data_IF_975551679760
#
_entry.id   IF_975551679760
#
_cell.length_a   1.000
_cell.length_b   1.000
_cell.length_c   1.000
_cell.angle_alpha   90.00
_cell.angle_beta   90.00
_cell.angle_gamma   90.00
#
_symmetry.space_group_name_H-M   'P 1'
#
loop_
_entity.id
_entity.type
_entity.pdbx_description
1 polymer ?
#
# COMPACT_ATOMS: atom_id res chain seq x y z
N UNK A 1 16.68 5.09 9.21
CA UNK A 1 15.76 4.46 8.55
C UNK A 1 14.54 5.34 8.46
N UNK A 2 14.22 6.45 9.51
CA UNK A 2 13.01 7.66 9.30
C UNK A 2 13.84 8.39 7.94
N UNK A 3 14.86 8.99 7.88
CA UNK A 3 15.63 9.74 6.75
C UNK A 3 15.55 9.67 5.70
N UNK A 4 15.48 7.97 5.64
CA UNK A 4 15.78 7.54 4.16
C UNK A 4 14.51 7.29 3.98
N UNK A 5 12.64 7.41 4.66
CA UNK A 5 11.83 7.71 4.54
C UNK A 5 11.00 8.69 3.97
N UNK A 6 12.08 10.29 4.19
CA UNK A 6 11.58 11.32 4.34
C UNK A 6 12.44 11.93 2.96
N UNK A 7 13.66 11.14 2.35
CA UNK A 7 14.15 11.72 1.32
C UNK A 7 13.64 10.39 0.44
N UNK A 8 13.30 9.45 0.39
CA UNK A 8 12.69 8.91 -0.08
C UNK A 8 12.23 9.21 -1.89
N UNK A 9 13.13 9.04 -3.05
CA UNK A 9 13.00 8.75 -4.07
C UNK A 9 11.61 8.83 -4.53
N UNK A 10 11.41 9.34 -5.41
CA UNK A 10 10.23 8.53 -6.38
C UNK A 10 10.30 7.17 -6.52
N UNK A 11 9.53 6.63 -5.95
CA UNK A 11 9.37 5.14 -6.36
C UNK A 11 9.95 4.04 -5.47
N UNK A 12 11.03 4.65 -3.98
CA UNK A 12 11.46 3.66 -2.96
C UNK A 12 10.17 3.54 -1.88
N UNK A 13 9.97 2.23 -1.19
CA UNK A 13 9.22 2.11 -0.52
C UNK A 13 10.50 1.47 0.68
N UNK A 14 10.19 1.73 1.91
CA UNK A 14 10.81 1.30 2.76
C UNK A 14 10.13 0.47 4.17
N UNK A 15 10.87 -0.72 4.34
CA UNK A 15 9.78 -2.09 4.99
C UNK A 15 10.89 -1.83 5.94
N UNK A 16 10.35 -1.96 7.51
CA UNK A 16 10.78 -1.84 8.70
C UNK A 16 10.57 -2.89 9.23
N UNK A 17 10.87 -4.00 10.41
CA UNK A 17 10.47 -4.69 11.13
C UNK A 17 10.65 -4.32 12.78
N UNK A 18 9.94 -4.37 13.95
CA UNK A 18 9.94 -3.57 15.27
C UNK A 18 8.54 -4.76 16.07
N UNK A 19 9.26 -4.71 17.41
CA UNK A 19 8.39 -5.63 18.00
C UNK A 19 7.42 -4.13 18.80
N UNK A 20 5.93 -4.81 18.85
CA UNK A 20 5.00 -3.86 18.98
C UNK A 20 3.75 -4.49 18.83
N UNK A 21 2.35 -4.32 19.86
CA UNK A 21 1.41 -4.69 19.51
C UNK A 21 0.55 -3.56 18.81
N UNK A 22 0.33 -3.72 17.70
CA UNK A 22 -0.43 -2.43 16.84
C UNK A 22 0.30 -1.08 16.68
N UNK A 23 -0.20 -0.10 15.90
CA UNK A 23 0.23 1.56 15.96
C UNK A 23 1.12 2.03 16.70
N UNK A 24 0.07 2.02 18.26
CA UNK A 24 0.06 2.77 19.38
C UNK A 24 1.53 2.43 20.32
N UNK A 25 1.88 1.56 19.82
CA UNK A 25 2.95 0.37 20.71
C UNK A 25 4.20 0.80 20.29
N UNK A 26 3.83 0.31 18.48
CA UNK A 26 5.13 0.86 17.81
C UNK A 26 5.33 2.30 18.06
N UNK A 27 4.70 3.01 17.68
CA UNK A 27 4.66 4.84 18.31
C UNK A 27 5.39 4.86 19.54
N UNK A 28 4.72 4.20 20.60
CA UNK A 28 5.27 4.51 21.63
C UNK A 28 6.97 4.15 21.93
N UNK A 29 7.77 2.45 21.64
CA UNK A 29 8.68 2.36 21.72
C UNK A 29 9.43 3.26 20.31
N UNK A 30 9.18 3.39 19.53
CA UNK A 30 9.79 4.44 18.17
C UNK A 30 10.28 5.91 19.12
N UNK A 31 9.19 6.38 19.87
CA UNK A 31 9.27 7.56 20.20
C UNK A 31 9.96 8.18 21.85
N UNK A 32 9.54 7.10 22.08
CA UNK A 32 10.11 7.25 23.96
C UNK A 32 11.42 6.07 24.19
N UNK A 33 11.21 4.79 23.58
CA UNK A 33 12.47 4.39 23.76
C UNK A 33 13.75 4.52 22.93
N UNK A 34 13.64 4.98 21.28
CA UNK A 34 14.36 5.23 20.79
C UNK A 34 14.60 6.57 20.59
N UNK A 35 14.05 7.15 20.72
CA UNK A 35 13.85 9.02 20.87
C UNK A 35 14.48 9.42 19.54
N UNK A 36 13.05 8.80 18.72
CA UNK A 36 12.72 9.05 17.62
C UNK A 36 12.04 10.64 17.50
N UNK A 37 11.96 11.82 16.85
CA UNK A 37 10.92 12.52 17.06
C UNK A 37 9.83 11.88 16.43
N UNK A 38 8.92 12.47 16.88
CA UNK A 38 7.18 12.15 16.73
C UNK A 38 6.28 12.69 15.50
N UNK A 39 7.71 13.63 14.82
CA UNK A 39 7.49 14.49 13.54
C UNK A 39 8.29 13.38 12.23
N UNK A 40 8.79 12.82 12.88
CA UNK A 40 10.00 11.36 12.03
C UNK A 40 8.96 10.50 11.83
N UNK A 41 8.82 9.87 13.19
CA UNK A 41 7.76 8.39 12.86
C UNK A 41 6.36 8.79 12.14
N UNK A 42 5.65 10.20 11.94
CA UNK A 42 4.52 10.60 11.21
C UNK A 42 4.48 9.88 9.72
N UNK A 43 5.88 9.91 9.31
CA UNK A 43 6.39 9.71 8.05
C UNK A 43 6.22 8.30 7.72
N UNK A 44 5.74 7.47 8.70
CA UNK A 44 4.78 6.29 8.17
C UNK A 44 3.79 5.85 7.34
N UNK A 45 3.64 5.22 6.72
CA UNK A 45 2.35 5.01 6.40
C UNK A 45 1.48 4.21 6.80
N UNK A 46 2.15 3.02 6.54
CA UNK A 46 1.26 1.80 7.51
C UNK A 46 2.12 1.26 8.81
N UNK A 47 1.35 0.48 9.59
CA UNK A 47 1.60 -0.12 10.89
C UNK A 47 0.90 -1.63 10.46
N UNK A 48 1.82 -2.48 10.58
CA UNK A 48 0.93 -3.65 9.75
C UNK A 48 1.43 -4.87 10.99
N UNK A 49 0.30 -5.57 11.79
CA UNK A 49 0.78 -5.93 13.03
C UNK A 49 0.38 -7.82 12.75
N UNK A 50 1.03 -8.53 13.22
CA UNK A 50 1.45 -9.70 12.54
C UNK A 50 1.43 -10.88 14.28
N UNK A 51 0.64 -11.85 14.73
CA UNK A 51 0.53 -12.44 15.43
C UNK A 51 0.96 -13.62 15.19
N UNK A 52 1.47 -14.32 16.31
CA UNK A 52 1.32 -15.91 16.56
C UNK A 52 -0.08 -16.44 17.10
N UNK A 53 -0.50 -17.26 16.44
CA UNK A 53 -1.24 -18.36 16.91
C UNK A 53 -1.41 -19.85 17.14
N UNK A 54 -2.08 -20.30 17.61
CA UNK A 54 -2.02 -21.70 17.39
C UNK A 54 -2.80 -22.07 16.54
N UNK A 55 -2.91 -22.90 15.71
CA UNK A 55 -3.88 -23.43 14.49
C UNK A 55 -3.48 -24.99 14.40
N UNK A 56 -4.72 -25.36 13.72
CA UNK A 56 -4.41 -27.37 13.43
C UNK A 56 -3.48 -28.01 13.60
N UNK A 57 -2.59 -27.23 12.59
CA UNK A 57 -0.94 -27.13 12.00
C UNK A 57 -0.27 -27.23 13.14
N UNK A 58 -0.47 -26.53 14.44
CA UNK A 58 0.87 -26.34 15.08
C UNK A 58 0.89 -24.40 14.81
N UNK A 59 1.57 -24.05 15.79
CA UNK A 59 1.96 -22.48 15.71
C UNK A 59 2.28 -21.99 14.08
N UNK A 60 1.30 -20.91 13.88
CA UNK A 60 1.26 -19.89 12.62
C UNK A 60 1.25 -18.62 13.18
N UNK A 61 1.22 -17.63 11.95
CA UNK A 61 1.54 -15.71 12.34
C UNK A 61 0.58 -15.67 11.02
N UNK A 62 -0.44 -14.80 11.73
CA UNK A 62 -1.09 -14.37 10.45
C UNK A 62 -1.11 -12.36 11.12
N UNK A 63 -1.69 -11.51 10.02
CA UNK A 63 -1.65 -10.45 9.67
C UNK A 63 -3.51 -10.60 11.09
N UNK A 64 -3.04 -9.60 11.82
CA UNK A 64 -4.42 -8.99 12.82
C UNK A 64 -4.90 -7.63 12.11
N UNK A 65 -4.05 -7.14 12.06
CA UNK A 65 -4.15 -5.60 11.70
C UNK A 65 -3.35 -4.69 10.57
N UNK A 66 -4.04 -4.16 9.74
CA UNK A 66 -3.28 -3.03 8.99
C UNK A 66 -4.06 -1.66 9.04
N UNK A 67 -3.16 -0.75 9.88
CA UNK A 67 -3.21 0.86 10.45
C UNK A 67 -2.59 1.89 9.76
N UNK A 68 -3.20 2.73 9.01
CA UNK A 68 -2.54 3.72 8.21
C UNK A 68 -2.21 4.84 9.52
N UNK A 69 -0.96 5.43 9.34
CA UNK A 69 -0.69 6.33 10.53
C UNK A 69 -1.29 7.76 9.56
N UNK A 70 -1.89 8.86 10.83
CA UNK A 70 -2.25 9.94 10.42
C UNK A 70 -1.77 11.09 11.01
N UNK A 71 -1.15 11.70 10.64
CA UNK A 71 -0.57 12.75 11.13
C UNK A 71 -1.80 14.42 11.08
N UNK A 72 -1.67 14.32 12.33
CA UNK A 72 -2.82 15.10 13.03
C UNK A 72 -2.13 16.39 13.47
N UNK A 73 -2.95 17.54 14.36
CA UNK A 73 -2.09 18.77 14.98
C UNK A 73 -1.88 18.37 16.47
N UNK A 74 -2.77 17.10 16.76
CA UNK A 74 -2.65 16.79 18.10
C UNK A 74 -1.57 15.67 18.52
N UNK A 75 -1.03 15.44 17.16
CA UNK A 75 -0.18 13.93 17.46
C UNK A 75 -0.83 13.17 16.20
N UNK A 76 0.51 11.88 16.36
CA UNK A 76 -0.39 10.84 15.58
C UNK A 76 -1.49 9.71 16.16
N UNK A 77 -2.19 9.31 15.46
CA UNK A 77 -3.48 8.78 15.52
C UNK A 77 -3.29 7.65 14.58
N UNK A 78 -3.98 6.33 14.78
CA UNK A 78 -4.19 5.22 13.95
C UNK A 78 -5.55 4.96 13.52
N UNK A 79 -5.57 4.51 12.04
CA UNK A 79 -6.83 4.56 11.87
C UNK A 79 -6.75 3.22 10.81
N UNK A 80 -7.48 2.26 11.55
CA UNK A 80 -7.65 1.07 11.15
C UNK A 80 -8.22 0.73 9.55
N UNK A 81 -7.68 -0.13 8.40
CA UNK A 81 -7.76 -0.56 7.50
C UNK A 81 -8.48 -1.74 7.24
N UNK A 82 -8.13 -2.62 8.33
CA UNK A 82 -8.14 -4.17 8.21
C UNK A 82 -8.25 -4.37 9.74
N UNK A 83 -8.79 -5.30 10.22
CA UNK A 83 -8.79 -6.11 11.20
C UNK A 83 -9.43 -7.55 11.25
N UNK A 84 -8.84 -8.17 12.65
CA UNK A 84 -9.36 -9.73 12.47
C UNK A 84 -10.86 -9.62 13.06
N UNK A 85 -11.28 -10.29 12.70
CA UNK A 85 -12.22 -10.85 13.05
C UNK A 85 -13.15 -12.16 12.65
N UNK A 86 -13.77 -13.12 14.11
CA UNK A 86 -13.70 -14.42 13.51
C UNK A 86 -12.75 -14.98 12.71
N UNK A 87 -11.65 -14.83 13.12
CA UNK A 87 -10.25 -15.60 12.77
C UNK A 87 -10.04 -14.96 11.12
N UNK A 88 -10.77 -14.12 10.22
CA UNK A 88 -10.46 -13.77 8.92
C UNK A 88 -10.06 -12.29 9.50
N UNK A 89 -9.07 -11.51 8.23
CA UNK A 89 -8.80 -10.18 7.88
C UNK A 89 -9.75 -9.59 7.70
N UNK A 90 -10.71 -8.54 7.83
CA UNK A 90 -11.69 -8.03 7.08
C UNK A 90 -11.45 -7.02 7.25
N UNK A 91 -11.67 -6.16 5.92
CA UNK A 91 -11.74 -4.56 5.61
C UNK A 91 -13.10 -3.35 6.76
N UNK A 92 -11.87 -2.62 7.26
CA UNK A 92 -13.08 -1.79 8.21
C UNK A 92 -13.81 -0.87 7.40
N UNK A 93 -14.16 -1.46 5.96
CA UNK A 93 -14.77 0.01 4.97
C UNK A 93 -14.22 1.36 5.14
N UNK A 94 -13.02 1.51 5.30
CA UNK A 94 -12.65 2.93 5.19
C UNK A 94 -12.43 3.17 3.82
N UNK A 95 -11.44 2.25 3.37
CA UNK A 95 -11.21 2.28 2.03
C UNK A 95 -12.46 2.53 0.85
N UNK A 96 -13.04 1.66 0.98
CA UNK A 96 -14.55 1.88 0.28
C UNK A 96 -15.39 3.25 0.22
N UNK A 97 -14.83 3.77 1.41
CA UNK A 97 -15.46 5.04 1.84
C UNK A 97 -14.82 6.61 1.58
N UNK A 98 -13.53 5.93 0.92
CA UNK A 98 -13.00 7.45 0.55
C UNK A 98 -12.00 7.79 1.60
N UNK A 99 -12.05 7.05 2.59
CA UNK A 99 -11.44 7.73 3.99
C UNK A 99 -9.63 7.14 4.30
N UNK A 100 -9.05 6.94 3.06
CA UNK A 100 -7.98 6.35 3.04
C UNK A 100 -7.01 7.87 2.22
N UNK A 101 -6.07 8.03 3.58
CA UNK A 101 -5.17 9.54 2.94
C UNK A 101 -4.34 9.11 2.53
N UNK A 102 -3.85 7.94 2.80
CA UNK A 102 -2.75 7.07 1.69
C UNK A 102 -3.23 6.59 0.38
N UNK A 103 -4.09 5.70 0.15
CA UNK A 103 -4.83 5.84 -1.08
C UNK A 103 -5.04 7.18 -2.18
N UNK A 104 -5.87 7.90 -1.31
CA UNK A 104 -6.17 9.73 -2.03
C UNK A 104 -4.17 10.01 -2.12
N UNK A 105 -3.12 9.77 -1.70
CA UNK A 105 -1.81 10.63 -1.73
C UNK A 105 -0.93 9.41 -3.11
N UNK A 106 -1.68 8.48 -3.42
CA UNK A 106 -0.77 7.39 -4.04
C UNK A 106 -1.62 7.91 -5.24
N UNK A 107 -2.84 8.78 -5.76
CA UNK A 107 -3.14 9.20 -7.20
C UNK A 107 -2.05 9.95 -8.03
N UNK A 108 -1.80 9.42 -9.11
CA UNK A 108 -1.73 10.05 -9.84
C UNK A 108 -2.19 11.46 -10.22
N UNK A 109 -1.72 11.99 -11.51
CA UNK A 109 -2.46 13.46 -11.85
C UNK A 109 -3.22 12.87 -12.65
N UNK A 110 -4.29 13.30 -12.80
CA UNK A 110 -5.48 12.57 -13.54
C UNK A 110 -6.37 11.63 -13.48
N UNK A 111 -5.84 10.63 -12.26
CA UNK A 111 -6.29 9.32 -11.50
C UNK A 111 -7.21 9.97 -10.35
N UNK A 112 -8.22 9.53 -10.17
CA UNK A 112 -9.70 9.43 -9.06
C UNK A 112 -9.08 8.49 -8.01
N UNK A 113 -9.67 9.06 -6.96
CA UNK A 113 -9.74 7.94 -5.81
C UNK A 113 -10.38 6.18 -6.04
N UNK A 114 -11.33 6.45 -6.88
CA UNK A 114 -12.14 5.03 -7.31
C UNK A 114 -10.73 4.42 -8.75
N UNK A 115 -10.20 4.76 -8.95
CA UNK A 115 -9.21 4.28 -10.78
C UNK A 115 -8.07 3.18 -9.37
N UNK A 116 -7.39 4.41 -8.54
CA UNK A 116 -7.17 3.69 -6.90
C UNK A 116 -7.21 2.43 -6.81
N UNK A 117 -8.58 2.50 -6.14
CA UNK A 117 -9.33 1.08 -5.43
C UNK A 117 -9.43 0.37 -6.72
N UNK A 118 -9.74 0.83 -8.12
CA UNK A 118 -9.60 -0.33 -8.80
C UNK A 118 -8.40 -1.58 -8.87
N UNK A 119 -7.06 -0.14 -9.08
CA UNK A 119 -5.89 -0.97 -9.05
C UNK A 119 -5.90 -1.66 -8.03
N UNK A 120 -6.23 -2.13 -7.11
CA UNK A 120 -6.35 -2.71 -5.89
C UNK A 120 -6.94 -4.26 -6.24
N UNK A 121 -8.26 -3.68 -6.33
CA UNK A 121 -9.22 -4.73 -6.56
C UNK A 121 -8.46 -5.66 -8.03
N UNK A 122 -7.83 -5.32 -8.91
CA UNK A 122 -6.99 -5.63 -10.05
C UNK A 122 -6.12 -6.68 -9.25
N UNK A 123 -5.30 -6.12 -8.46
CA UNK A 123 -3.68 -6.65 -7.53
C UNK A 123 -4.00 -7.78 -7.21
N UNK A 124 -5.39 -8.14 -5.98
CA UNK A 124 -6.03 -8.58 -5.13
C UNK A 124 -6.65 -9.99 -6.11
N UNK A 125 -7.33 -10.05 -7.23
CA UNK A 125 -7.85 -11.10 -8.01
C UNK A 125 -6.47 -11.51 -8.61
N UNK A 126 -5.28 -10.88 -8.98
CA UNK A 126 -4.26 -11.44 -8.95
C UNK A 126 -3.14 -12.40 -8.46
N UNK A 127 -3.31 -11.98 -6.92
CA UNK A 127 -2.61 -12.71 -6.10
C UNK A 127 -3.57 -13.91 -5.31
N UNK A 128 -4.52 -13.59 -5.85
CA UNK A 128 -6.04 -15.21 -5.24
C UNK A 128 -5.73 -15.83 -6.99
N UNK A 129 -5.42 -15.76 -8.21
CA UNK A 129 -5.27 -16.17 -9.11
C UNK A 129 -3.82 -17.27 -8.62
N UNK A 130 -2.88 -16.51 -8.37
CA UNK A 130 -1.54 -16.91 -7.87
C UNK A 130 -1.89 -18.18 -7.45
N UNK A 131 -2.51 -17.82 -5.99
CA UNK A 131 -2.67 -19.24 -4.45
C UNK A 131 -3.12 -19.90 -4.69
N UNK A 132 -4.29 -19.97 -6.11
CA UNK A 132 -4.89 -20.86 -6.17
C UNK A 132 -4.64 -22.05 -7.57
N UNK A 133 -3.31 -21.20 -7.44
CA UNK A 133 -2.35 -21.70 -8.71
C UNK A 133 -1.36 -22.55 -8.59
N UNK A 134 -1.26 -22.28 -7.24
CA UNK A 134 -0.07 -22.69 -6.17
C UNK A 134 0.98 -22.08 -6.21
N UNK A 135 1.47 -21.09 -7.13
CA UNK A 135 2.22 -20.22 -7.75
C UNK A 135 2.75 -19.14 -6.80
N UNK A 136 3.07 -19.50 -5.71
CA UNK A 136 3.64 -18.44 -4.22
C UNK A 136 4.78 -17.79 -4.23
N UNK A 137 5.91 -18.80 -5.01
CA UNK A 137 7.05 -18.22 -5.10
C UNK A 137 7.39 -17.04 -5.24
N UNK A 138 8.78 -16.15 -4.33
CA UNK A 138 8.75 -14.73 -5.04
C UNK A 138 8.68 -14.33 -6.66
N UNK A 139 9.64 -15.44 -7.04
CA UNK A 139 9.98 -15.26 -8.83
C UNK A 139 8.88 -15.45 -8.97
N UNK A 140 7.50 -16.50 -8.78
CA UNK A 140 6.35 -16.17 -9.77
C UNK A 140 5.22 -14.89 -9.51
N UNK A 141 5.63 -14.40 -8.16
CA UNK A 141 4.82 -13.39 -8.53
C UNK A 141 5.41 -11.93 -8.76
N UNK A 142 6.70 -11.95 -8.84
CA UNK A 142 7.82 -10.98 -9.28
C UNK A 142 7.00 -10.57 -10.93
N UNK A 143 7.71 -11.97 -11.68
CA UNK A 143 7.00 -12.16 -12.83
C UNK A 143 5.81 -11.83 -13.37
N UNK A 144 4.93 -11.66 -12.63
CA UNK A 144 3.19 -11.57 -12.33
C UNK A 144 3.38 -10.10 -12.85
N UNK A 145 3.75 -9.33 -11.68
CA UNK A 145 4.36 -8.00 -11.63
C UNK A 145 4.70 -7.19 -12.65
N UNK A 146 5.83 -7.84 -13.34
CA UNK A 146 6.76 -7.42 -14.41
C UNK A 146 6.12 -7.66 -15.57
N UNK A 147 5.15 -8.72 -15.64
CA UNK A 147 4.71 -8.30 -16.91
C UNK A 147 3.65 -7.07 -17.01
N UNK A 148 2.68 -7.06 -16.05
CA UNK A 148 1.92 -5.69 -15.44
C UNK A 148 3.04 -4.45 -16.07
N UNK A 149 3.94 -4.19 -15.64
CA UNK A 149 4.48 -2.70 -15.58
C UNK A 149 4.97 -2.74 -17.27
N UNK A 150 5.04 -3.77 -17.83
CA UNK A 150 5.25 -3.37 -19.51
C UNK A 150 3.50 -3.75 -20.00
N UNK A 151 3.03 -3.93 -19.71
CA UNK A 151 1.34 -3.38 -20.56
C UNK A 151 1.32 -1.87 -20.09
N UNK A 152 1.57 -1.73 -18.84
CA UNK A 152 1.06 -0.33 -18.28
C UNK A 152 2.21 1.21 -18.94
N UNK A 153 2.83 0.04 -19.16
CA UNK A 153 4.11 1.26 -20.20
C UNK A 153 3.74 1.50 -21.17
N UNK A 154 3.21 0.35 -22.24
CA UNK A 154 3.05 0.27 -23.38
C UNK A 154 1.61 1.51 -24.00
N UNK A 155 0.58 1.02 -22.97
CA UNK A 155 -0.83 1.61 -22.96
C UNK A 155 -0.48 3.39 -23.11
N UNK A 156 0.61 3.64 -21.98
CA UNK A 156 1.02 4.85 -22.30
C UNK A 156 1.56 5.88 -23.06
N UNK A 157 2.62 5.25 -24.26
CA UNK A 157 2.94 5.36 -25.22
C UNK A 157 1.95 5.11 -26.49
N UNK A 158 0.74 4.71 -26.58
CA UNK A 158 -0.02 4.58 -27.86
C UNK A 158 -1.18 5.90 -27.42
N UNK A 159 -0.63 6.43 -26.47
CA UNK A 159 -1.99 7.74 -26.48
C UNK A 159 -1.39 8.49 -26.64
N UNK A 160 0.23 8.94 -26.17
CA UNK A 160 0.92 10.01 -26.49
C UNK A 160 1.60 9.97 -27.89
N UNK A 161 0.90 8.88 -28.91
CA UNK A 161 1.09 9.03 -30.13
C UNK A 161 -0.36 9.41 -31.15
N UNK A 162 -1.63 9.01 -30.27
CA UNK A 162 -2.89 9.57 -31.18
C UNK A 162 -3.19 10.79 -30.81
N UNK A 163 -2.67 11.47 -29.99
CA UNK A 163 -2.95 13.03 -29.04
C UNK A 163 -2.12 13.84 -30.75
N UNK A 164 -0.84 13.11 -30.94
CA UNK A 164 -0.33 14.30 -32.21
C UNK A 164 -0.66 13.72 -33.11
N UNK A 165 -1.22 12.95 -33.45
CA UNK A 165 -1.88 13.15 -35.17
C UNK A 165 -3.04 13.59 -35.48
N UNK A 166 -3.44 14.22 -34.58
CA UNK A 166 -4.99 14.75 -34.68
C UNK A 166 -4.59 16.45 -34.81
N UNK A 167 -3.20 16.60 -33.95
CA UNK A 167 -2.80 18.35 -33.90
C UNK A 167 -2.32 18.88 -35.63
N UNK A 168 -1.40 17.48 -35.76
CA UNK A 168 -1.11 18.29 -37.30
C UNK A 168 -2.07 18.18 -38.78
N UNK A 169 -3.43 18.01 -38.54
CA UNK A 169 -4.36 17.91 -39.47
C UNK A 169 -5.25 19.18 -39.81
N UNK A 170 -4.93 20.03 -39.18
CA UNK A 170 -5.79 21.37 -39.39
C UNK A 170 -4.84 22.45 -39.95
N UNK A 171 -3.73 22.61 -40.27
CA UNK A 171 -2.74 23.88 -40.78
C UNK A 171 -2.72 23.44 -42.17
N UNK A 172 -3.68 23.09 -43.19
CA UNK A 172 -3.54 23.01 -44.27
C UNK A 172 -4.77 23.06 -45.25
N UNK A 173 -5.44 24.30 -44.97
CA UNK A 173 -6.53 24.72 -45.71
C UNK A 173 -6.36 26.18 -46.04
#
# INVERSE_FOLDING_TARGET
LYEAMRVGASGSAVLGTIHGDGGAAVRERVVADLDVPESSFAVTDLVVTVAAYEGPEGRARRVERVEEVLDREDGVAFAPLFELHDGALKPTGRIGRGESRLLDRLRRSGESYADVCGLLSDREAELERLATESRTRPADVATAYGVRRRKNHGALTENEHSDRAEVDGEAGK
#
